data_IF_963214153454
#
_entry.id   IF_963214153454
#
_cell.length_a   1.000
_cell.length_b   1.000
_cell.length_c   1.000
_cell.angle_alpha   90.00
_cell.angle_beta   90.00
_cell.angle_gamma   90.00
#
_symmetry.space_group_name_H-M   'P 1'
#
loop_
_entity.id
_entity.type
_entity.pdbx_description
1 polymer ?
#
# COMPACT_ATOMS: atom_id res chain seq x y z
N UNK A 1 12.06 -45.87 2.61
CA UNK A 1 10.87 -44.87 2.00
C UNK A 1 10.71 -43.54 2.84
N UNK A 2 11.49 -42.56 2.72
CA UNK A 2 11.07 -41.48 3.33
C UNK A 2 9.46 -40.70 2.90
N UNK A 3 8.79 -40.70 3.52
CA UNK A 3 7.53 -39.52 3.49
C UNK A 3 7.53 -38.83 3.50
N UNK A 4 7.33 -37.99 1.84
CA UNK A 4 7.19 -36.57 1.85
C UNK A 4 6.20 -36.09 3.04
N UNK A 5 6.74 -35.05 3.62
CA UNK A 5 5.56 -34.13 4.25
C UNK A 5 4.45 -33.51 3.45
N UNK A 6 3.65 -33.68 4.15
CA UNK A 6 1.98 -33.37 2.98
C UNK A 6 2.17 -31.39 3.34
N UNK A 7 2.66 -30.71 2.23
CA UNK A 7 2.72 -29.50 2.42
C UNK A 7 1.83 -28.94 3.18
N UNK A 8 1.24 -28.62 3.86
CA UNK A 8 0.02 -28.06 4.80
C UNK A 8 0.05 -26.39 4.62
N UNK A 9 -0.59 -26.04 3.49
CA UNK A 9 -0.98 -24.92 2.80
C UNK A 9 -1.58 -24.27 4.09
N UNK A 10 -1.38 -23.76 4.89
CA UNK A 10 -1.45 -22.81 6.19
C UNK A 10 -1.99 -21.34 5.38
N UNK A 11 -2.72 -21.20 5.07
CA UNK A 11 -3.94 -19.56 4.44
C UNK A 11 -3.40 -19.21 5.76
N UNK A 12 -2.45 -18.37 6.09
CA UNK A 12 -2.08 -17.20 6.87
C UNK A 12 -2.56 -16.18 6.12
N UNK A 13 -3.27 -15.17 6.67
CA UNK A 13 -3.56 -14.33 5.60
C UNK A 13 -2.88 -13.06 5.82
N UNK A 14 -1.78 -13.16 5.40
CA UNK A 14 -0.52 -12.22 6.29
C UNK A 14 -0.95 -10.80 4.89
N UNK A 15 -0.70 -9.76 5.23
CA UNK A 15 -0.53 -8.33 5.54
C UNK A 15 -0.33 -8.57 3.65
N UNK A 16 -1.50 -8.29 2.99
CA UNK A 16 -1.19 -7.30 1.62
C UNK A 16 -0.72 -6.27 1.20
N UNK A 17 0.40 -6.24 1.20
CA UNK A 17 1.60 -5.45 0.82
C UNK A 17 1.89 -5.53 -0.76
N UNK A 18 1.29 -4.28 -1.51
CA UNK A 18 1.85 -4.54 -3.65
C UNK A 18 2.84 -3.56 -3.42
N UNK A 19 3.96 -4.17 -4.09
CA UNK A 19 5.30 -3.35 -4.09
C UNK A 19 5.41 -3.20 -5.49
N UNK A 20 5.14 -1.87 -6.27
CA UNK A 20 5.48 -1.37 -7.06
C UNK A 20 7.14 -1.23 -7.81
N UNK A 21 7.91 -1.81 -8.13
CA UNK A 21 9.64 -1.55 -8.52
C UNK A 21 9.14 -0.87 -10.15
N UNK A 22 9.66 0.10 -9.75
CA UNK A 22 10.13 1.36 -11.67
C UNK A 22 11.52 1.44 -11.19
N UNK A 23 12.01 1.18 -12.75
CA UNK A 23 13.66 0.89 -12.75
C UNK A 23 13.29 1.99 -14.11
N UNK A 24 15.00 2.57 -14.06
CA UNK A 24 14.99 3.68 -15.10
C UNK A 24 14.00 4.90 -15.72
N UNK A 25 13.41 4.92 -14.90
CA UNK A 25 12.02 6.28 -15.48
C UNK A 25 12.39 7.49 -15.33
N UNK A 26 13.49 8.23 -14.75
CA UNK A 26 13.67 9.28 -14.78
C UNK A 26 12.14 10.28 -14.13
N UNK A 27 11.89 10.02 -13.31
CA UNK A 27 10.02 10.68 -12.71
C UNK A 27 10.63 11.23 -11.70
N UNK A 28 9.20 12.63 -11.70
CA UNK A 28 9.48 13.93 -10.57
C UNK A 28 8.62 12.58 -9.37
N UNK A 29 9.10 12.43 -8.85
CA UNK A 29 8.52 11.63 -7.32
C UNK A 29 7.80 12.51 -6.16
N UNK A 30 8.11 13.60 -6.27
CA UNK A 30 7.59 14.68 -5.84
C UNK A 30 5.86 15.29 -6.31
N UNK A 31 6.30 14.97 -7.95
CA UNK A 31 4.66 15.31 -8.51
C UNK A 31 4.01 14.14 -8.59
N UNK A 32 4.50 13.16 -8.49
CA UNK A 32 3.67 11.61 -8.84
C UNK A 32 3.02 11.62 -7.29
N UNK A 33 3.77 12.01 -6.18
CA UNK A 33 3.65 11.83 -4.72
C UNK A 33 2.16 12.96 -4.43
N UNK A 34 2.40 13.98 -4.97
CA UNK A 34 0.88 15.16 -4.37
C UNK A 34 0.03 14.41 -5.80
N UNK A 35 -0.10 14.14 -6.81
CA UNK A 35 -0.59 13.72 -7.81
C UNK A 35 -1.70 12.43 -7.06
N UNK A 36 -0.58 11.55 -5.82
CA UNK A 36 -1.28 10.09 -5.16
C UNK A 36 -2.56 10.68 -4.32
N UNK A 37 -1.57 11.67 -3.38
CA UNK A 37 -2.51 12.65 -2.51
C UNK A 37 -3.92 13.22 -2.64
N UNK A 38 -3.98 13.86 -3.83
CA UNK A 38 -4.61 14.26 -4.65
C UNK A 38 -5.78 13.23 -5.54
N UNK A 39 -5.56 11.96 -5.47
CA UNK A 39 -6.07 10.71 -5.61
C UNK A 39 -7.02 10.35 -4.79
N UNK A 40 -5.89 10.07 -3.39
CA UNK A 40 -6.90 9.48 -1.91
C UNK A 40 -7.93 11.08 -1.43
N UNK A 41 -7.88 12.38 -1.60
CA UNK A 41 -8.79 13.07 -1.55
C UNK A 41 -9.49 13.32 -2.04
N UNK A 42 -10.35 12.55 -3.18
CA UNK A 42 -11.22 12.18 -4.30
C UNK A 42 -11.97 11.42 -3.63
N UNK A 43 -11.71 10.64 -2.46
CA UNK A 43 -12.58 9.23 -2.25
C UNK A 43 -12.63 10.13 -0.82
N UNK A 44 -14.45 10.10 -0.84
CA UNK A 44 -14.98 10.62 0.08
C UNK A 44 -15.06 9.88 1.49
N UNK A 45 -14.56 8.42 0.80
CA UNK A 45 -14.49 6.94 2.45
C UNK A 45 -13.23 7.18 2.82
N UNK A 46 -11.79 8.34 2.37
CA UNK A 46 -10.75 8.46 3.19
C UNK A 46 -10.45 9.42 3.75
N UNK A 47 -9.58 9.76 4.69
CA UNK A 47 -9.29 11.27 5.17
C UNK A 47 -8.12 10.76 5.72
N UNK A 48 -6.99 11.50 4.81
CA UNK A 48 -5.44 11.97 4.97
C UNK A 48 -5.30 11.98 6.66
N UNK A 49 -4.52 11.52 7.15
CA UNK A 49 -4.18 11.71 9.01
C UNK A 49 -2.70 11.28 9.38
N UNK A 50 -1.62 11.40 7.69
CA UNK A 50 -0.32 11.42 7.95
C UNK A 50 0.20 11.75 6.53
N UNK A 51 1.20 12.70 6.58
CA UNK A 51 2.07 12.80 5.50
C UNK A 51 3.55 12.84 5.71
N UNK A 52 4.54 11.99 5.19
CA UNK A 52 5.51 12.08 5.86
C UNK A 52 6.51 12.88 4.53
N UNK A 53 7.28 13.31 4.18
CA UNK A 53 8.28 13.98 3.35
C UNK A 53 9.78 13.83 3.91
N UNK A 54 10.47 12.66 4.00
CA UNK A 54 12.06 13.08 4.60
C UNK A 54 12.86 12.49 3.31
N UNK A 55 14.03 12.36 3.75
CA UNK A 55 15.35 11.82 3.09
C UNK A 55 15.79 10.51 3.96
N UNK A 56 16.44 9.32 3.21
CA UNK A 56 16.98 8.29 3.89
C UNK A 56 18.09 8.91 4.25
N UNK A 57 18.89 7.70 5.03
CA UNK A 57 19.97 8.07 4.94
C UNK A 57 21.29 8.10 3.60
N UNK A 58 20.54 7.36 3.17
CA UNK A 58 21.68 7.49 1.45
C UNK A 58 21.11 8.91 0.87
N UNK A 59 20.69 9.49 1.06
CA UNK A 59 20.38 10.34 0.38
C UNK A 59 18.85 10.51 -0.41
N UNK A 60 18.35 9.08 -0.32
CA UNK A 60 17.14 9.27 -1.62
C UNK A 60 15.90 9.61 -0.68
N UNK A 61 14.60 10.27 -1.80
CA UNK A 61 13.00 10.48 -1.18
C UNK A 61 12.70 9.28 -0.33
N UNK A 62 12.09 9.83 0.88
CA UNK A 62 11.26 8.92 1.17
C UNK A 62 9.77 10.01 1.45
N UNK A 63 8.98 9.40 1.01
CA UNK A 63 7.39 10.08 0.62
C UNK A 63 6.47 9.04 1.12
N UNK A 64 5.67 9.50 1.84
CA UNK A 64 4.33 8.37 2.68
C UNK A 64 3.00 9.44 2.72
N UNK A 65 2.11 8.47 2.31
CA UNK A 65 0.65 9.46 3.03
C UNK A 65 -0.12 8.05 3.75
N UNK A 66 -0.48 8.62 4.46
CA UNK A 66 -1.09 7.64 5.49
C UNK A 66 -2.78 7.92 5.26
N UNK A 67 -3.61 7.15 4.65
CA UNK A 67 -5.38 7.89 5.03
C UNK A 67 -6.17 6.43 5.88
N UNK A 68 -7.27 7.05 6.05
CA UNK A 68 -8.09 5.76 7.13
C UNK A 68 -9.35 6.35 6.79
N UNK A 69 -10.50 5.36 6.89
CA UNK A 69 -11.67 5.79 6.35
C UNK A 69 -12.56 6.59 7.01
N UNK A 70 -13.45 7.19 6.15
CA UNK A 70 -14.41 8.39 7.34
C UNK A 70 -15.45 7.92 8.07
N UNK A 71 -15.98 7.99 8.89
CA UNK A 71 -17.05 7.63 9.76
C UNK A 71 -17.00 6.63 10.68
N UNK A 72 -16.02 6.28 10.91
CA UNK A 72 -15.43 5.25 12.10
C UNK A 72 -15.49 6.03 13.72
N UNK A 73 -16.28 6.31 14.13
CA UNK A 73 -17.15 6.61 15.18
C UNK A 73 -16.44 6.46 16.56
N UNK A 74 -15.40 7.07 16.79
CA UNK A 74 -14.17 7.01 18.05
C UNK A 74 -13.14 5.88 17.94
N UNK A 75 -12.26 5.59 18.74
CA UNK A 75 -11.35 4.77 18.55
C UNK A 75 -12.02 3.60 18.77
N UNK A 76 -13.30 3.13 18.59
CA UNK A 76 -13.53 1.86 18.64
C UNK A 76 -12.51 0.89 19.03
N UNK A 77 -12.02 0.49 19.67
CA UNK A 77 -10.79 -0.49 20.05
C UNK A 77 -11.13 -1.57 19.02
N UNK A 78 -9.99 -1.99 17.97
CA UNK A 78 -9.90 -2.77 16.90
C UNK A 78 -10.39 -2.89 15.64
N UNK A 79 -10.32 -1.98 14.87
CA UNK A 79 -10.30 -2.12 13.51
C UNK A 79 -10.34 -0.51 12.81
N UNK A 80 -8.70 0.20 12.66
CA UNK A 80 -8.36 0.81 12.43
C UNK A 80 -7.91 0.31 10.30
N UNK A 81 -8.80 0.71 9.69
CA UNK A 81 -8.68 0.43 8.12
C UNK A 81 -8.03 1.58 7.50
N UNK A 82 -6.82 1.05 7.67
CA UNK A 82 -5.33 2.14 6.95
C UNK A 82 -5.16 1.71 5.74
N UNK A 83 -5.10 2.98 4.64
CA UNK A 83 -4.16 2.81 3.66
C UNK A 83 -2.69 3.21 3.65
N UNK A 84 -1.89 3.27 3.44
CA UNK A 84 -0.33 3.69 3.37
C UNK A 84 0.16 3.66 1.52
N UNK A 85 0.33 4.60 1.40
CA UNK A 85 0.93 4.99 -0.05
C UNK A 85 2.42 5.34 0.37
N UNK A 86 3.90 4.28 -0.06
CA UNK A 86 5.12 4.86 -0.06
C UNK A 86 6.13 5.01 -0.95
N UNK A 87 6.68 6.10 -1.21
CA UNK A 87 7.47 6.15 -2.25
C UNK A 87 9.10 6.11 -1.60
N UNK A 88 10.05 5.84 -2.14
CA UNK A 88 11.49 5.59 -2.16
C UNK A 88 12.30 5.17 -2.90
N UNK A 89 13.70 5.99 -3.27
CA UNK A 89 14.61 5.48 -4.00
C UNK A 89 14.62 6.87 -4.78
N UNK A 90 15.38 6.63 -5.87
CA UNK A 90 16.16 7.78 -6.60
C UNK A 90 14.67 7.61 -7.57
N UNK A 91 14.77 9.21 -8.62
CA UNK A 91 14.21 9.63 -10.10
C UNK A 91 14.32 8.24 -10.69
N UNK A 92 15.66 8.12 -11.11
CA UNK A 92 15.89 6.76 -12.14
C UNK A 92 15.30 5.60 -11.43
N UNK A 93 15.41 5.70 -10.21
CA UNK A 93 15.06 3.85 -9.70
C UNK A 93 14.53 3.93 -8.30
N UNK A 94 13.01 3.56 -8.38
CA UNK A 94 12.29 3.90 -6.88
C UNK A 94 11.27 2.55 -7.27
N UNK A 95 10.75 2.69 -5.43
CA UNK A 95 9.20 1.45 -5.47
C UNK A 95 8.47 2.22 -4.78
N UNK A 96 7.16 1.81 -5.50
CA UNK A 96 5.96 2.19 -4.29
C UNK A 96 5.41 1.34 -4.00
N UNK A 97 4.81 1.61 -2.29
CA UNK A 97 4.59 0.28 -1.33
C UNK A 97 3.02 1.11 -1.34
N UNK A 98 1.79 -0.42 -1.74
CA UNK A 98 0.82 0.13 -1.30
C UNK A 98 0.20 -1.06 -0.16
N UNK A 99 0.45 -0.40 1.35
CA UNK A 99 -0.55 -1.27 2.04
C UNK A 99 -1.81 -0.64 2.44
N UNK A 100 -2.61 -2.00 2.63
CA UNK A 100 -4.19 -2.24 2.79
C UNK A 100 -4.57 -2.55 4.02
N UNK A 101 -4.32 -2.51 5.44
CA UNK A 101 -4.84 -3.22 6.54
C UNK A 101 -5.73 -2.59 7.62
N UNK A 102 -6.52 -4.13 8.27
CA UNK A 102 -7.06 -3.30 8.89
C UNK A 102 -6.27 -3.63 10.76
N UNK A 103 -5.89 -2.83 11.03
CA UNK A 103 -5.48 -2.78 12.75
C UNK A 103 -6.68 -3.95 13.70
N UNK A 104 -6.82 -5.07 13.75
CA UNK A 104 -7.35 -5.79 14.69
C UNK A 104 -6.91 -6.07 15.77
N UNK A 105 -6.81 -4.90 16.86
CA UNK A 105 -6.67 -5.44 18.38
C UNK A 105 -8.09 -5.68 18.93
N UNK A 106 -8.22 -6.99 18.68
CA UNK A 106 -9.27 -7.39 19.66
C UNK A 106 -8.49 -8.20 21.08
N UNK A 107 -8.98 -7.29 22.35
CA UNK A 107 -8.28 -7.53 23.95
C UNK A 107 -9.70 -8.02 24.33
N UNK A 108 -10.09 -8.85 23.84
CA UNK A 108 -11.28 -9.83 24.26
C UNK A 108 -10.46 -10.96 25.73
N UNK A 109 -10.54 -10.33 26.49
CA UNK A 109 -9.59 -11.81 27.45
C UNK A 109 -9.86 -12.69 27.46
N UNK A 110 -9.32 -13.88 27.34
CA UNK A 110 -9.55 -15.05 27.14
C UNK A 110 -9.91 -15.59 25.73
N UNK A 111 -9.63 -16.64 25.02
CA UNK A 111 -10.14 -17.18 23.98
C UNK A 111 -9.64 -16.91 22.28
N UNK A 112 -8.31 -17.04 21.99
CA UNK A 112 -7.82 -16.75 20.48
C UNK A 112 -7.87 -15.77 19.72
N UNK A 113 -6.97 -15.31 19.03
CA UNK A 113 -6.81 -13.85 18.10
C UNK A 113 -7.38 -14.15 17.13
N UNK A 114 -8.51 -14.14 17.03
CA UNK A 114 -9.42 -14.21 15.46
C UNK A 114 -8.86 -12.91 14.57
N UNK A 115 -7.72 -13.22 14.44
CA UNK A 115 -7.17 -11.85 12.63
C UNK A 115 -8.40 -12.16 11.56
N UNK A 116 -9.64 -12.02 11.88
CA UNK A 116 -10.48 -11.34 10.73
C UNK A 116 -9.47 -11.03 9.59
N UNK A 117 -9.39 -11.11 7.84
CA UNK A 117 -8.35 -10.33 7.27
C UNK A 117 -9.20 -9.14 7.03
N UNK A 118 -8.40 -8.26 6.39
CA UNK A 118 -8.50 -7.00 5.86
C UNK A 118 -9.70 -6.66 5.36
N UNK A 119 -11.28 -6.80 6.02
CA UNK A 119 -12.38 -6.52 5.25
C UNK A 119 -11.98 -4.96 5.28
N UNK A 120 -12.01 -4.17 4.65
CA UNK A 120 -12.22 -2.97 3.86
C UNK A 120 -13.30 -2.43 4.17
N UNK A 121 -14.39 -2.89 3.83
CA UNK A 121 -16.23 -2.98 4.04
C UNK A 121 -16.23 -2.41 2.39
N UNK A 122 -15.41 -1.44 1.57
CA UNK A 122 -15.48 -2.09 0.01
C UNK A 122 -15.07 -3.06 -0.18
N UNK A 123 -15.54 -3.60 -1.62
CA UNK A 123 -14.71 -4.53 -2.28
C UNK A 123 -13.04 -3.98 -2.27
N UNK A 124 -12.37 -4.65 -1.22
CA UNK A 124 -10.82 -3.80 -1.20
C UNK A 124 -10.39 -4.07 -1.76
N UNK A 125 -10.56 -5.27 -2.82
CA UNK A 125 -9.75 -5.83 -3.97
C UNK A 125 -9.92 -4.75 -4.98
N UNK A 126 -10.62 -3.96 -5.22
CA UNK A 126 -11.35 -3.41 -6.52
C UNK A 126 -10.19 -2.04 -6.03
N UNK A 127 -10.84 -1.21 -4.89
CA UNK A 127 -10.23 -0.33 -5.05
C UNK A 127 -8.66 -0.08 -4.83
N UNK A 128 -8.11 -1.24 -4.39
CA UNK A 128 -7.04 -1.24 -4.16
C UNK A 128 -6.34 -1.48 -5.51
N UNK A 129 -7.23 -2.59 -6.59
CA UNK A 129 -6.62 -2.74 -8.12
C UNK A 129 -6.75 -1.04 -8.42
N UNK A 130 -7.84 -0.23 -8.74
CA UNK A 130 -7.67 0.94 -9.34
C UNK A 130 -7.13 1.81 -8.83
N UNK A 131 -6.53 2.12 -7.70
CA UNK A 131 -5.18 2.69 -6.82
C UNK A 131 -3.76 2.33 -7.55
N UNK A 132 -3.59 0.91 -7.81
CA UNK A 132 -2.25 0.43 -8.16
C UNK A 132 -2.35 0.76 -9.88
N UNK A 133 -3.57 0.40 -10.40
CA UNK A 133 -3.85 1.13 -11.75
C UNK A 133 -3.89 2.50 -11.90
N UNK A 134 -4.36 3.25 -10.96
CA UNK A 134 -3.99 4.76 -11.13
C UNK A 134 -2.50 5.36 -11.18
N UNK A 135 -1.74 4.80 -9.67
CA UNK A 135 -0.25 5.03 -10.07
C UNK A 135 0.53 4.35 -11.14
N UNK A 136 -0.10 3.54 -11.74
CA UNK A 136 0.75 3.81 -12.85
C UNK A 136 0.45 4.30 -14.16
N UNK A 137 -1.04 4.90 -14.06
CA UNK A 137 -0.86 6.66 -14.70
C UNK A 137 -0.36 7.47 -14.35
N UNK A 138 -0.31 7.44 -13.11
CA UNK A 138 0.52 8.93 -12.41
C UNK A 138 1.84 8.74 -12.36
N UNK A 139 2.72 7.38 -12.95
CA UNK A 139 4.15 7.61 -13.18
C UNK A 139 4.59 8.16 -14.68
N UNK A 140 3.71 7.29 -15.94
CA UNK A 140 3.53 7.55 -16.55
C UNK A 140 3.50 9.07 -17.36
N UNK A 141 2.06 9.62 -16.25
CA UNK A 141 2.59 11.10 -16.60
C UNK A 141 3.39 11.93 -16.26
N UNK A 142 4.40 12.07 -15.31
CA UNK A 142 5.44 12.36 -14.54
C UNK A 142 6.46 11.86 -14.63
N UNK A 143 7.16 10.68 -15.72
CA UNK A 143 8.42 10.24 -16.13
C UNK A 143 8.61 10.11 -17.51
N UNK A 144 9.82 10.57 -17.70
CA UNK A 144 10.21 10.81 -19.75
C UNK A 144 10.24 9.61 -20.32
N UNK A 145 9.94 8.10 -19.59
CA UNK A 145 10.03 7.03 -20.32
C UNK A 145 8.59 6.00 -20.01
N UNK A 146 7.91 5.58 -20.83
CA UNK A 146 6.89 4.54 -21.23
C UNK A 146 7.11 3.32 -20.39
N UNK A 147 5.67 2.96 -19.27
CA UNK A 147 5.99 1.79 -18.84
C UNK A 147 5.91 0.39 -19.82
N UNK A 148 6.59 -0.61 -19.59
CA UNK A 148 7.25 -1.84 -19.98
C UNK A 148 7.58 -2.93 -18.99
N UNK A 149 7.58 -4.18 -20.06
CA UNK A 149 7.93 -5.13 -19.03
C UNK A 149 9.39 -4.63 -18.20
N UNK A 150 10.07 -4.32 -19.06
CA UNK A 150 11.56 -4.52 -18.61
C UNK A 150 12.02 -3.07 -17.77
N UNK A 151 11.06 -2.69 -16.86
CA UNK A 151 11.40 -1.35 -16.27
C UNK A 151 9.77 -1.14 -14.90
N UNK A 152 8.98 -2.12 -14.84
CA UNK A 152 8.07 -2.47 -14.15
C UNK A 152 7.71 -3.87 -13.84
N UNK A 153 8.14 -3.73 -12.29
CA UNK A 153 7.85 -5.23 -11.72
C UNK A 153 7.12 -5.15 -10.49
N UNK A 154 5.73 -6.17 -10.58
CA UNK A 154 5.10 -5.70 -9.46
C UNK A 154 4.82 -7.12 -8.36
N UNK A 155 5.33 -7.10 -7.23
CA UNK A 155 5.47 -8.09 -6.08
C UNK A 155 4.20 -7.66 -5.34
N UNK A 156 3.55 -8.78 -4.85
CA UNK A 156 1.96 -9.07 -4.02
C UNK A 156 2.74 -9.89 -3.26
N UNK A 157 2.43 -9.62 -1.89
CA UNK A 157 3.29 -11.03 -0.86
C UNK A 157 1.40 -10.44 0.29
#
# INVERSE_FOLDING_TARGET
MKKKPKRETVFGLDKMATVKCFKNMNSDLSAIFEDIIMELEKEKELNIVNRLEEETEDGNPFLSVTAVRVGTPGYTYGETRELSVTITGTPNDYIVEVHAGCWGFDYSGAEGLKTSGPDFGLPSSAYLHDLLRRIDELVRKHSEKDLGFDNVETITE
#
